data_IF_482886557474
#
_entry.id   IF_482886557474
#
_cell.length_a   1.000
_cell.length_b   1.000
_cell.length_c   1.000
_cell.angle_alpha   90.00
_cell.angle_beta   90.00
_cell.angle_gamma   90.00
#
_symmetry.space_group_name_H-M   'P 1'
#
loop_
_entity.id
_entity.type
_entity.pdbx_description
1 polymer ?
#
# COMPACT_ATOMS: atom_id res chain seq x y z
N UNK A 1 17.27 17.45 -7.09
CA UNK A 1 17.13 16.35 -7.41
C UNK A 1 15.52 15.54 -7.76
N UNK A 2 15.57 15.70 -9.01
CA UNK A 2 13.77 14.96 -9.78
C UNK A 2 14.09 13.46 -9.75
N UNK A 3 13.14 13.43 -8.56
CA UNK A 3 12.78 11.94 -8.47
C UNK A 3 12.58 10.81 -9.84
N UNK A 4 12.69 9.88 -10.46
CA UNK A 4 11.90 9.32 -11.25
C UNK A 4 10.55 9.07 -10.57
N UNK A 5 9.61 8.55 -11.31
CA UNK A 5 8.10 8.31 -11.43
C UNK A 5 7.79 6.98 -10.53
N UNK A 6 8.95 6.07 -10.80
CA UNK A 6 8.75 4.93 -9.41
C UNK A 6 9.71 5.28 -8.58
N UNK A 7 10.58 6.23 -8.18
CA UNK A 7 11.10 6.52 -6.81
C UNK A 7 10.11 7.21 -5.86
N UNK A 8 9.34 8.52 -6.84
CA UNK A 8 8.16 9.20 -6.58
C UNK A 8 7.30 8.17 -5.62
N UNK A 9 6.82 7.41 -6.23
CA UNK A 9 5.94 6.10 -6.11
C UNK A 9 6.33 5.31 -4.40
N UNK A 10 7.78 4.86 -4.37
CA UNK A 10 7.97 4.14 -3.94
C UNK A 10 8.58 5.15 -2.52
N UNK A 11 8.37 6.53 -2.40
CA UNK A 11 8.67 7.04 -1.22
C UNK A 11 6.98 7.63 -0.88
N UNK A 12 6.03 7.80 -1.77
CA UNK A 12 4.39 8.25 -1.57
C UNK A 12 4.15 6.93 -0.50
N UNK A 13 4.68 5.28 -0.72
CA UNK A 13 4.58 4.43 -0.38
C UNK A 13 4.65 4.32 1.06
N UNK A 14 6.10 4.68 1.42
CA UNK A 14 6.30 4.75 2.84
C UNK A 14 6.32 5.78 3.91
N UNK A 15 5.96 7.33 3.08
CA UNK A 15 5.86 8.13 3.51
C UNK A 15 4.03 8.72 3.87
N UNK A 16 3.77 9.42 2.53
CA UNK A 16 2.51 9.71 2.69
C UNK A 16 1.42 8.48 3.05
N UNK A 17 1.15 7.68 2.56
CA UNK A 17 0.57 6.36 2.83
C UNK A 17 1.54 4.69 3.47
N UNK A 18 1.87 5.16 4.54
CA UNK A 18 2.54 4.52 5.14
C UNK A 18 1.94 3.71 6.03
N UNK A 19 0.60 4.64 6.59
CA UNK A 19 -0.46 4.03 7.14
C UNK A 19 -0.82 2.41 7.07
N UNK A 20 -1.76 3.34 5.69
CA UNK A 20 -2.42 2.28 4.96
C UNK A 20 -1.35 1.00 4.84
N UNK A 21 -0.33 1.40 4.31
CA UNK A 21 0.32 0.42 3.61
C UNK A 21 1.23 -0.56 4.86
N UNK A 22 0.70 -0.33 5.96
CA UNK A 22 1.18 -0.81 7.38
C UNK A 22 -0.05 -2.00 7.14
N UNK A 23 -1.64 -1.01 7.32
CA UNK A 23 -2.39 -1.92 7.85
C UNK A 23 -2.58 -2.78 6.65
N UNK A 24 -2.39 -2.86 5.03
CA UNK A 24 -2.39 -4.20 4.15
C UNK A 24 -1.68 -4.77 4.51
N UNK A 25 -0.10 -4.55 4.99
CA UNK A 25 0.77 -5.24 5.36
C UNK A 25 0.33 -6.37 6.48
N UNK A 26 -0.21 -5.81 7.28
CA UNK A 26 -0.71 -6.67 8.40
C UNK A 26 -1.42 -7.24 8.62
N UNK A 27 -2.53 -6.95 7.42
CA UNK A 27 -3.86 -8.08 6.97
C UNK A 27 -3.11 -9.69 6.43
N UNK A 28 -2.06 -9.32 5.55
CA UNK A 28 -1.28 -10.10 4.90
C UNK A 28 -0.71 -11.19 5.34
N UNK A 29 0.02 -10.41 6.46
CA UNK A 29 0.78 -11.31 7.27
C UNK A 29 0.07 -12.20 8.36
N UNK A 30 -1.31 -11.57 8.39
CA UNK A 30 -2.25 -12.58 9.43
C UNK A 30 -2.65 -13.58 8.57
N UNK A 31 -2.87 -13.39 6.83
CA UNK A 31 -3.72 -14.29 6.54
C UNK A 31 -2.74 -14.87 5.66
N UNK A 32 -1.43 -15.24 5.68
CA UNK A 32 -0.45 -15.78 4.82
C UNK A 32 -0.29 -17.07 4.33
N UNK A 33 -0.53 -17.67 5.26
CA UNK A 33 -1.26 -19.29 5.53
C UNK A 33 -2.68 -19.45 4.58
N UNK A 34 -3.59 -18.83 4.64
CA UNK A 34 -4.84 -19.07 3.88
C UNK A 34 -4.89 -18.13 2.94
N UNK A 35 -4.30 -17.84 1.75
CA UNK A 35 -4.23 -16.25 0.95
C UNK A 35 -5.81 -16.36 -0.04
N UNK A 36 -6.36 -15.54 0.59
CA UNK A 36 -7.48 -15.94 -0.83
C UNK A 36 -7.83 -14.28 -1.39
N UNK A 37 -8.28 -14.54 -2.46
CA UNK A 37 -8.75 -13.49 -3.18
C UNK A 37 -9.71 -12.66 -2.16
N UNK A 38 -9.71 -11.52 -2.22
CA UNK A 38 -10.13 -10.44 -1.51
C UNK A 38 -10.03 -10.15 0.01
N UNK A 39 -9.37 -10.69 0.59
CA UNK A 39 -8.95 -11.14 1.90
C UNK A 39 -8.96 -9.54 2.58
N UNK A 40 -7.76 -9.01 1.95
CA UNK A 40 -7.28 -7.54 2.18
C UNK A 40 -7.57 -6.60 1.27
N UNK A 41 -9.11 -6.31 0.85
CA UNK A 41 -9.15 -6.18 -0.38
C UNK A 41 -9.41 -4.46 -0.11
N UNK A 42 -10.43 -4.23 1.30
CA UNK A 42 -10.57 -2.53 1.93
C UNK A 42 -9.35 -1.90 2.56
N UNK A 43 -8.19 -2.52 3.10
CA UNK A 43 -6.55 -2.13 3.11
C UNK A 43 -6.64 -2.35 1.57
N UNK A 44 -6.05 -2.71 0.71
CA UNK A 44 -5.33 -2.45 -0.48
C UNK A 44 -6.25 -1.25 -1.40
N UNK A 45 -7.50 -1.29 -1.27
CA UNK A 45 -8.41 0.07 -1.74
C UNK A 45 -8.31 1.36 -1.02
N UNK A 46 -8.06 1.17 0.09
CA UNK A 46 -7.15 2.63 0.90
C UNK A 46 -6.46 2.51 0.05
N UNK A 47 -5.30 1.61 0.39
CA UNK A 47 -3.69 2.01 -0.05
C UNK A 47 -3.42 2.77 -1.37
N UNK A 48 -4.49 1.53 -2.75
CA UNK A 48 -4.25 2.50 -3.90
C UNK A 48 -4.86 3.38 -4.08
N UNK A 49 -5.97 4.07 -3.21
CA UNK A 49 -6.55 5.18 -3.05
C UNK A 49 -5.65 5.98 -2.99
N UNK A 50 -4.84 5.99 -1.89
CA UNK A 50 -4.04 6.90 -1.15
C UNK A 50 -2.61 7.53 -2.26
N UNK A 51 -2.33 6.34 -2.41
CA UNK A 51 -1.21 6.21 -3.71
C UNK A 51 -1.51 7.03 -5.14
N UNK A 52 -2.67 6.53 -5.26
CA UNK A 52 -3.54 7.58 -6.74
C UNK A 52 -3.30 8.79 -6.81
N UNK A 53 -3.72 9.50 -5.21
CA UNK A 53 -3.66 11.14 -4.75
C UNK A 53 -2.37 11.26 -4.66
N UNK A 54 -1.85 10.71 -4.16
CA UNK A 54 0.13 11.10 -3.95
C UNK A 54 0.91 11.14 -4.94
N UNK A 55 0.82 10.75 -5.88
CA UNK A 55 1.25 10.18 -7.55
C UNK A 55 1.63 11.01 -8.17
#
# INVERSE_FOLDING_TARGET
>A
TTLTPLRRLAQHSTTTCAAQATAYGKCIVATYADVRKDMCKAEFEQFGRCMREAV
#
